data_IF_383089260872
#
_entry.id   IF_383089260872
#
_cell.length_a   1.000
_cell.length_b   1.000
_cell.length_c   1.000
_cell.angle_alpha   90.00
_cell.angle_beta   90.00
_cell.angle_gamma   90.00
#
_symmetry.space_group_name_H-M   'P 1'
#
loop_
_entity.id
_entity.type
_entity.pdbx_description
1 polymer ?
#
# COMPACT_ATOMS: atom_id res chain seq x y z
N UNK A 1 23.72 -1.28 -49.18
CA UNK A 1 23.70 -0.59 -48.11
C UNK A 1 22.99 -0.91 -46.55
N UNK A 2 23.15 -1.41 -46.08
CA UNK A 2 23.33 -2.16 -45.09
C UNK A 2 22.79 -1.41 -43.47
N UNK A 3 21.44 -1.17 -43.55
CA UNK A 3 21.35 -0.11 -42.01
C UNK A 3 21.20 -1.03 -41.07
N UNK A 4 22.33 -0.30 -40.41
CA UNK A 4 22.63 -1.30 -38.87
C UNK A 4 21.30 -1.16 -38.19
N UNK A 5 20.26 -2.25 -37.66
CA UNK A 5 19.27 -2.09 -36.60
C UNK A 5 20.26 -2.17 -35.09
N UNK A 6 19.98 -0.99 -35.07
CA UNK A 6 20.39 -0.57 -33.74
C UNK A 6 19.43 -0.84 -32.58
N UNK A 7 19.74 -1.89 -31.64
CA UNK A 7 19.10 -2.34 -30.41
C UNK A 7 18.11 -0.91 -30.02
N UNK A 8 17.37 -0.75 -29.70
CA UNK A 8 16.85 0.29 -28.85
C UNK A 8 17.36 0.16 -27.57
N UNK A 9 17.75 1.49 -26.32
CA UNK A 9 18.42 1.19 -24.79
C UNK A 9 17.37 0.53 -24.62
N UNK A 10 17.40 -0.75 -23.62
CA UNK A 10 16.22 -1.26 -23.00
C UNK A 10 16.39 -0.14 -21.82
N UNK A 11 15.31 0.84 -21.85
CA UNK A 11 14.95 1.45 -20.72
C UNK A 11 14.33 0.64 -19.53
N UNK A 12 14.93 0.53 -18.44
CA UNK A 12 14.34 -0.09 -17.39
C UNK A 12 13.57 0.29 -16.88
N UNK A 13 12.40 -0.16 -16.61
CA UNK A 13 11.01 0.18 -15.77
C UNK A 13 11.17 0.27 -14.56
N UNK A 14 11.05 1.00 -13.54
CA UNK A 14 11.07 1.20 -12.00
C UNK A 14 9.58 0.95 -11.38
N UNK A 15 9.12 -0.03 -10.83
CA UNK A 15 8.56 -0.25 -9.77
C UNK A 15 8.28 1.07 -9.08
N UNK A 16 6.45 1.54 -9.19
CA UNK A 16 6.01 1.90 -8.75
C UNK A 16 5.25 2.04 -7.19
N UNK A 17 5.51 1.09 -6.76
CA UNK A 17 5.00 0.64 -5.32
C UNK A 17 6.09 1.27 -4.46
N UNK A 18 5.24 1.73 -3.26
CA UNK A 18 6.14 2.89 -2.63
C UNK A 18 7.22 1.43 -1.74
N UNK A 19 8.47 1.96 -1.60
CA UNK A 19 9.49 1.40 -0.96
C UNK A 19 9.81 -0.36 -2.25
N UNK A 20 9.40 -0.27 -3.23
CA UNK A 20 10.22 -1.48 -3.66
C UNK A 20 11.07 -0.93 -4.84
N UNK A 21 12.42 -1.55 -4.88
CA UNK A 21 13.39 -1.23 -5.31
C UNK A 21 13.37 -1.75 -6.66
N UNK A 22 12.61 -2.35 -7.13
CA UNK A 22 12.97 -3.54 -7.69
C UNK A 22 12.61 -2.95 -9.77
N UNK A 23 13.33 -3.26 -10.49
CA UNK A 23 13.78 -2.81 -11.91
C UNK A 23 13.71 -4.02 -12.95
N UNK A 24 12.57 -3.59 -14.16
CA UNK A 24 12.23 -4.84 -15.13
C UNK A 24 13.12 -4.13 -16.37
N UNK A 25 13.70 -5.17 -16.80
CA UNK A 25 13.74 -5.28 -18.33
C UNK A 25 12.88 -4.71 -19.06
N UNK A 26 11.69 -5.81 -19.04
CA UNK A 26 10.57 -5.35 -20.07
C UNK A 26 9.13 -4.82 -19.29
N UNK A 27 8.17 -4.87 -19.51
CA UNK A 27 6.62 -4.58 -19.35
C UNK A 27 5.97 -5.64 -18.53
N UNK A 28 5.97 -6.90 -19.14
CA UNK A 28 5.68 -8.42 -18.70
C UNK A 28 6.56 -8.29 -17.44
N UNK A 29 7.77 -8.49 -17.20
CA UNK A 29 8.26 -8.64 -15.93
C UNK A 29 7.65 -7.33 -14.79
N UNK A 30 7.66 -6.40 -15.33
CA UNK A 30 7.03 -5.82 -14.20
C UNK A 30 5.43 -6.07 -14.06
N UNK A 31 4.81 -6.66 -14.44
CA UNK A 31 3.68 -6.90 -14.47
C UNK A 31 3.63 -8.04 -13.24
N UNK A 32 4.57 -9.09 -13.73
CA UNK A 32 4.60 -10.05 -12.80
C UNK A 32 5.12 -9.86 -11.63
N UNK A 33 5.66 -9.32 -11.17
CA UNK A 33 6.12 -8.40 -9.79
C UNK A 33 5.23 -8.21 -9.15
N UNK A 34 4.76 -7.47 -9.94
CA UNK A 34 3.46 -6.27 -9.16
C UNK A 34 2.56 -7.45 -8.84
N UNK A 35 2.13 -8.60 -8.97
CA UNK A 35 1.43 -9.47 -9.02
C UNK A 35 1.48 -9.73 -6.93
N UNK A 36 3.33 -10.26 -7.14
CA UNK A 36 3.34 -10.56 -5.45
C UNK A 36 3.31 -9.23 -4.44
N UNK A 37 3.59 -8.11 -4.78
CA UNK A 37 2.72 -6.75 -4.67
C UNK A 37 0.97 -6.50 -4.06
N UNK A 38 0.59 -7.09 -4.96
CA UNK A 38 -1.21 -7.35 -5.00
C UNK A 38 -1.35 -8.59 -3.72
N UNK A 39 -1.00 -9.61 -3.37
CA UNK A 39 -1.23 -10.82 -3.07
C UNK A 39 -1.48 -10.17 -1.28
N UNK A 40 -2.13 -11.08 -0.92
CA UNK A 40 -2.54 -10.94 0.71
C UNK A 40 -1.14 -11.76 1.08
N UNK A 41 -0.22 -10.99 2.27
CA UNK A 41 1.58 -11.75 2.32
C UNK A 41 1.16 -13.12 3.39
N UNK A 42 -0.42 -13.43 3.90
CA UNK A 42 -0.75 -15.10 4.25
C UNK A 42 -1.00 -15.94 3.57
N UNK A 43 -0.11 -16.59 3.28
CA UNK A 43 -0.33 -18.03 1.83
C UNK A 43 -1.28 -18.68 1.99
N UNK A 44 -2.36 -18.86 2.84
CA UNK A 44 -3.51 -19.15 3.16
C UNK A 44 -4.96 -18.48 2.95
N UNK A 45 -4.40 -16.84 2.36
CA UNK A 45 -5.74 -16.52 1.12
C UNK A 45 -5.13 -15.92 0.31
N UNK A 46 -6.10 -16.07 -0.87
CA UNK A 46 -5.88 -15.69 -1.99
C UNK A 46 -6.46 -14.19 -2.37
N UNK A 47 -6.91 -12.85 -1.45
CA UNK A 47 -6.81 -11.71 -1.49
C UNK A 47 -5.92 -11.18 -1.97
N UNK A 48 -6.41 -10.22 -2.86
CA UNK A 48 -5.45 -9.13 -3.70
C UNK A 48 -5.74 -7.79 -3.85
N UNK A 49 -5.08 -7.16 -3.32
CA UNK A 49 -4.78 -5.34 -3.32
C UNK A 49 -4.26 -4.55 -4.73
N UNK A 50 -4.79 -3.80 -5.16
CA UNK A 50 -3.84 -2.64 -5.78
C UNK A 50 -3.06 -2.00 -4.74
N UNK A 51 -3.40 -1.65 -3.37
CA UNK A 51 -2.51 -0.48 -2.38
C UNK A 51 -2.33 -1.42 -1.23
N UNK A 52 -0.92 -0.98 -0.57
CA UNK A 52 -0.44 -1.37 0.12
C UNK A 52 -1.12 -1.16 1.58
N UNK A 53 -2.09 -0.30 1.64
CA UNK A 53 -2.46 0.24 3.22
C UNK A 53 -3.88 -1.08 3.05
N UNK A 54 -4.56 -1.32 1.76
CA UNK A 54 -5.57 -1.88 1.76
C UNK A 54 -5.61 -3.61 1.89
N UNK A 55 -4.30 -4.14 1.65
CA UNK A 55 -3.88 -5.23 2.28
C UNK A 55 -3.32 -5.38 3.53
N UNK A 56 -2.83 -4.21 4.14
CA UNK A 56 -2.73 -4.29 5.65
C UNK A 56 -3.81 -3.79 6.18
N UNK A 57 -5.15 -2.80 5.96
CA UNK A 57 -5.97 -3.06 6.46
C UNK A 57 -6.89 -4.79 6.50
N UNK A 58 -6.68 -5.39 5.32
CA UNK A 58 -7.58 -6.55 5.22
C UNK A 58 -6.67 -7.69 5.65
N UNK A 59 -5.00 -7.87 6.27
CA UNK A 59 -4.67 -8.48 7.12
C UNK A 59 -5.10 -8.38 8.69
N UNK A 60 -5.25 -7.34 9.14
CA UNK A 60 -5.61 -6.65 10.55
C UNK A 60 -6.85 -6.70 10.64
N UNK A 61 -8.11 -7.09 10.26
CA UNK A 61 -8.99 -7.57 9.93
C UNK A 61 -9.60 -8.67 9.81
N UNK A 62 -8.61 -9.61 8.74
CA UNK A 62 -9.67 -11.00 8.54
C UNK A 62 -8.25 -11.90 9.10
N UNK A 63 -7.03 -11.44 9.49
CA UNK A 63 -5.87 -12.47 9.53
C UNK A 63 -5.56 -11.55 11.16
N UNK A 64 -6.02 -10.84 11.95
CA UNK A 64 -5.71 -10.64 13.59
C UNK A 64 -4.38 -11.42 14.19
N UNK A 65 -4.91 -12.69 14.21
CA UNK A 65 -4.37 -13.27 15.21
C UNK A 65 -2.70 -14.08 14.37
N UNK A 66 -2.53 -14.22 13.13
CA UNK A 66 -1.65 -13.71 12.72
C UNK A 66 -0.68 -12.86 12.10
N UNK A 67 -1.09 -11.30 12.03
CA UNK A 67 -0.92 -10.35 12.23
C UNK A 67 0.13 -9.60 13.37
N UNK A 68 -0.57 -10.32 14.74
CA UNK A 68 0.06 -10.04 15.60
C UNK A 68 1.25 -10.87 15.69
N UNK A 69 0.99 -12.14 15.61
CA UNK A 69 2.08 -13.60 15.27
C UNK A 69 3.86 -13.21 14.67
N UNK A 70 3.30 -12.26 13.50
CA UNK A 70 4.33 -12.09 12.64
C UNK A 70 4.75 -10.51 12.83
N UNK A 71 4.20 -9.92 13.51
CA UNK A 71 4.78 -8.54 14.08
C UNK A 71 4.07 -7.87 12.76
N UNK A 72 3.49 -7.73 12.00
CA UNK A 72 2.84 -7.16 10.61
C UNK A 72 2.49 -6.16 11.27
N UNK A 73 3.17 -5.03 10.35
CA UNK A 73 2.76 -3.36 10.05
C UNK A 73 1.30 -2.98 10.49
N UNK A 74 1.16 -2.27 11.59
CA UNK A 74 -0.52 -1.79 11.90
C UNK A 74 -0.67 -0.41 11.08
N UNK A 75 -1.85 -0.55 10.14
CA UNK A 75 -2.29 1.14 9.96
C UNK A 75 -2.69 1.76 11.22
N UNK A 76 -2.33 1.97 12.29
CA UNK A 76 -2.55 3.11 13.14
C UNK A 76 -2.33 4.56 12.77
N UNK A 77 -3.41 5.03 12.68
CA UNK A 77 -3.08 6.07 12.39
C UNK A 77 -3.41 7.15 13.77
N UNK A 78 -2.16 7.47 14.32
CA UNK A 78 -2.38 8.28 15.91
C UNK A 78 -2.51 9.71 15.36
N UNK A 79 -3.55 10.22 16.51
CA UNK A 79 -3.47 12.02 16.25
C UNK A 79 -1.77 12.68 16.85
N UNK A 80 -1.28 13.53 15.73
CA UNK A 80 -0.25 13.83 16.48
C UNK A 80 -0.45 15.13 17.79
N UNK A 81 -1.75 15.49 17.44
CA UNK A 81 -2.44 16.28 18.84
C UNK A 81 -2.67 16.03 20.09
N UNK A 82 -3.33 14.98 20.12
CA UNK A 82 -3.47 14.28 21.51
C UNK A 82 -3.42 12.53 21.84
N UNK A 83 -2.24 12.77 20.54
CA UNK A 83 -2.24 11.13 20.58
C UNK A 83 -3.24 10.00 21.02
N UNK A 84 -3.97 10.15 20.44
CA UNK A 84 -5.04 9.35 20.25
C UNK A 84 -5.02 8.18 19.10
N UNK A 85 -4.85 7.13 19.09
CA UNK A 85 -4.70 5.86 18.45
C UNK A 85 -5.83 4.96 17.86
N UNK A 86 -6.09 5.15 16.76
CA UNK A 86 -7.27 4.55 15.54
C UNK A 86 -7.07 3.98 14.36
N UNK A 87 -8.02 2.48 14.33
CA UNK A 87 -7.39 1.50 13.65
C UNK A 87 -7.66 2.17 11.94
N UNK A 88 -7.72 3.60 11.64
CA UNK A 88 -7.61 3.51 9.92
C UNK A 88 -6.97 5.43 9.81
N UNK A 89 -6.10 5.99 8.93
CA UNK A 89 -6.36 7.22 8.83
C UNK A 89 -7.24 7.82 8.89
N UNK A 90 -7.99 7.27 8.08
CA UNK A 90 -9.16 8.58 7.93
C UNK A 90 -10.30 8.71 9.04
N UNK A 91 -9.77 8.17 10.08
CA UNK A 91 -10.63 8.27 11.38
C UNK A 91 -9.53 9.12 12.43
N UNK A 92 -8.31 9.19 11.86
CA UNK A 92 -7.51 10.20 12.05
C UNK A 92 -7.81 11.73 12.00
N UNK A 93 -7.83 11.42 10.33
CA UNK A 93 -7.89 12.50 9.58
C UNK A 93 -9.58 13.37 10.46
N UNK A 94 -10.71 12.31 10.18
CA UNK A 94 -12.05 13.10 10.60
C UNK A 94 -11.64 13.46 12.34
N UNK A 95 -10.88 12.50 13.15
CA UNK A 95 -11.17 13.32 14.54
C UNK A 95 -10.32 14.39 14.39
N UNK A 96 -9.27 14.80 13.87
CA UNK A 96 -8.61 16.58 13.96
C UNK A 96 -9.49 17.13 13.76
N UNK A 97 -9.98 16.97 12.51
CA UNK A 97 -11.30 17.99 11.88
C UNK A 97 -11.90 18.22 12.78
N UNK A 98 -12.88 17.08 13.50
CA UNK A 98 -13.84 17.40 14.83
C UNK A 98 -13.34 18.35 15.51
N UNK A 99 -12.35 17.44 16.15
CA UNK A 99 -11.36 17.96 17.51
C UNK A 99 -11.13 18.76 18.16
N UNK A 100 -10.36 18.93 16.85
CA UNK A 100 -8.86 19.99 16.84
C UNK A 100 -9.38 20.88 15.72
N UNK A 101 -10.00 21.03 14.80
CA UNK A 101 -10.01 21.99 13.62
C UNK A 101 -11.40 22.66 13.81
N UNK A 102 -12.41 22.33 14.79
CA UNK A 102 -13.86 22.41 15.03
C UNK A 102 -14.29 23.00 14.06
N UNK A 103 -14.24 21.78 12.52
CA UNK A 103 -15.06 21.78 10.87
C UNK A 103 -15.47 21.21 11.25
N UNK A 104 -16.86 21.19 12.02
CA UNK A 104 -17.81 19.88 11.66
C UNK A 104 -18.61 20.09 10.10
N UNK A 105 -18.47 19.39 9.38
CA UNK A 105 -19.11 18.62 8.10
C UNK A 105 -20.49 18.70 8.57
N UNK A 106 -21.07 19.72 8.16
CA UNK A 106 -22.90 20.34 8.01
C UNK A 106 -23.65 19.05 8.38
N UNK A 107 -24.22 19.54 9.42
CA UNK A 107 -25.12 18.35 10.29
C UNK A 107 -26.40 18.95 9.35
N UNK A 108 -26.96 18.21 8.15
CA UNK A 108 -28.64 18.73 7.68
C UNK A 108 -29.33 17.53 8.46
#
# INVERSE_FOLDING_TARGET
MAAADFPKPRTRIRCYWKGCSFRGTDQESIREHMADHRKCPKHDCESQFDEEKEKRRHVWTKHINWAISVDYPKINGQCDLCGKVYKRGDYVSRHKREEHEGKKRGQK
#
